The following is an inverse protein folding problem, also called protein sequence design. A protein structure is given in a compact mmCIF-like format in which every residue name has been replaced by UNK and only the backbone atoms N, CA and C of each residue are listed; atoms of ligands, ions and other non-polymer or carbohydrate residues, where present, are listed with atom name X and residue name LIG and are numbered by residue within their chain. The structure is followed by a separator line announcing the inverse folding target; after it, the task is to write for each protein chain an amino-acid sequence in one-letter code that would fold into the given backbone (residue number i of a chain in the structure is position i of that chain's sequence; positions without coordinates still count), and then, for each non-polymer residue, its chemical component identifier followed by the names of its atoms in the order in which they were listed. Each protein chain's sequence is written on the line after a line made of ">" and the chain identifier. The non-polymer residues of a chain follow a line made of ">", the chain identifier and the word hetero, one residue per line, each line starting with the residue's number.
data_IF_845585087444
#
_entry.id   IF_845585087444
#
_cell.length_a   1.000
_cell.length_b   1.000
_cell.length_c   1.000
_cell.angle_alpha   90.00
_cell.angle_beta   90.00
_cell.angle_gamma   90.00
#
_symmetry.space_group_name_H-M   'P 1'
#
loop_
_entity.id
_entity.type
_entity.pdbx_description
1 polymer ?
#
# COMPACT_ATOMS: atom_id res chain seq x y z
N UNK A 1 -14.13 -36.24 0.44
CA UNK A 1 -13.10 -36.35 0.31
C UNK A 1 -12.37 -35.13 0.07
N UNK A 2 -12.12 -34.39 1.07
CA UNK A 2 -11.74 -32.71 1.29
C UNK A 2 -12.26 -31.88 0.25
N UNK A 3 -12.88 -30.79 0.45
CA UNK A 3 -13.40 -29.79 1.30
C UNK A 3 -12.32 -28.48 1.12
N UNK A 4 -12.24 -27.74 -0.03
CA UNK A 4 -11.52 -26.71 -0.19
C UNK A 4 -11.94 -25.79 0.89
N UNK A 5 -11.71 -25.73 1.95
CA UNK A 5 -11.93 -24.56 2.79
C UNK A 5 -11.98 -22.93 1.81
N UNK A 6 -13.31 -23.06 1.92
CA UNK A 6 -13.45 -21.33 1.69
C UNK A 6 -12.87 -20.33 2.91
N UNK A 7 -11.76 -19.60 2.52
CA UNK A 7 -10.54 -19.04 3.38
C UNK A 7 -12.06 -17.73 3.48
N UNK A 8 -12.20 -17.26 4.78
CA UNK A 8 -12.89 -16.30 5.65
C UNK A 8 -13.57 -15.30 4.56
N UNK A 9 -14.31 -15.09 4.63
CA UNK A 9 -15.57 -13.80 3.83
C UNK A 9 -15.72 -13.39 4.52
N UNK A 10 -14.60 -12.16 4.39
CA UNK A 10 -14.75 -11.16 5.93
C UNK A 10 -14.12 -10.04 6.27
N UNK A 11 -13.64 -9.49 4.91
CA UNK A 11 -13.21 -8.02 5.04
C UNK A 11 -12.94 -6.88 3.53
N UNK A 12 -14.25 -6.91 3.53
CA UNK A 12 -14.43 -5.42 2.68
C UNK A 12 -14.39 -5.55 1.19
N UNK A 13 -15.28 -5.55 0.32
CA UNK A 13 -15.25 -5.26 -1.24
C UNK A 13 -15.24 -3.65 -0.88
N UNK A 14 -14.64 -2.75 -0.15
CA UNK A 14 -15.14 -1.51 -0.06
C UNK A 14 -13.41 -0.57 0.46
N UNK A 15 -12.56 -1.50 0.47
CA UNK A 15 -11.21 -0.17 0.77
C UNK A 15 -10.86 0.24 -0.28
N UNK A 16 -11.31 1.49 -0.45
CA UNK A 16 -10.89 2.85 -1.88
C UNK A 16 -9.13 2.08 -2.40
N UNK A 17 -9.33 2.33 -3.53
CA UNK A 17 -7.76 2.63 -4.35
C UNK A 17 -6.46 2.86 -3.55
N UNK A 18 -6.72 4.10 -2.56
CA UNK A 18 -5.90 4.46 -1.69
C UNK A 18 -5.34 3.40 -0.71
N UNK A 19 -6.38 2.68 -0.01
CA UNK A 19 -5.93 1.97 0.74
C UNK A 19 -5.57 0.66 0.49
N UNK A 20 -5.74 0.25 -0.64
CA UNK A 20 -5.03 -1.13 -1.65
C UNK A 20 -3.60 -0.64 -1.68
N UNK A 21 -3.17 0.60 -2.15
CA UNK A 21 -1.66 0.87 -3.12
C UNK A 21 -1.51 1.19 -1.36
N UNK A 22 -1.67 1.43 0.21
CA UNK A 22 -1.10 1.84 1.20
C UNK A 22 -0.53 0.38 1.78
N UNK A 23 -1.59 -0.58 1.55
CA UNK A 23 -1.81 -2.02 2.02
C UNK A 23 -0.47 -2.76 1.19
N UNK A 24 -0.57 -2.33 -0.43
CA UNK A 24 0.33 -3.36 -1.34
C UNK A 24 2.09 -2.65 -0.54
N UNK A 25 2.09 -1.49 -0.50
CA UNK A 25 3.37 -0.47 -0.27
C UNK A 25 3.85 -0.76 0.93
N UNK A 26 3.02 -1.25 2.36
CA UNK A 26 3.81 -1.52 3.76
C UNK A 26 4.17 -3.19 3.22
N UNK A 27 3.72 -3.96 2.73
CA UNK A 27 4.18 -5.27 2.13
C UNK A 27 5.36 -4.92 1.50
N UNK A 28 5.36 -4.66 0.39
CA UNK A 28 6.64 -4.37 -0.47
C UNK A 28 7.71 -3.63 0.44
N UNK A 29 7.46 -2.52 1.37
CA UNK A 29 8.37 -1.54 2.07
C UNK A 29 9.07 -2.78 3.12
N UNK A 30 8.46 -3.23 3.57
CA UNK A 30 9.01 -4.36 4.13
C UNK A 30 9.62 -5.64 3.76
N UNK A 31 9.10 -6.06 2.79
CA UNK A 31 9.60 -7.34 2.31
C UNK A 31 11.00 -7.32 1.50
N UNK A 32 11.09 -6.10 0.98
CA UNK A 32 12.39 -6.01 0.16
C UNK A 32 13.04 -4.17 0.10
N UNK A 33 12.44 -3.73 1.26
CA UNK A 33 12.75 -2.00 1.54
C UNK A 33 12.15 -1.12 0.45
N UNK A 34 12.26 0.06 1.13
CA UNK A 34 11.69 1.13 0.00
C UNK A 34 12.58 1.68 -1.26
N UNK A 35 13.61 1.58 -1.38
CA UNK A 35 13.93 2.24 -2.82
C UNK A 35 14.25 0.87 -3.73
N UNK A 36 13.92 -0.88 -3.22
CA UNK A 36 14.05 -1.64 -4.12
C UNK A 36 12.41 -1.49 -4.95
N UNK A 37 11.39 -0.88 -4.20
CA UNK A 37 10.19 -1.44 -4.45
C UNK A 37 9.66 0.10 -5.80
N UNK A 38 9.19 -0.07 -6.59
CA UNK A 38 8.92 0.84 -7.69
C UNK A 38 7.75 0.87 -8.06
N UNK A 39 7.28 1.83 -8.43
CA UNK A 39 5.62 2.54 -8.52
C UNK A 39 4.98 1.59 -9.31
N UNK A 40 5.29 0.75 -10.77
CA UNK A 40 5.11 0.42 -11.17
C UNK A 40 4.51 -1.26 -11.03
N UNK A 41 5.39 -1.73 -9.42
CA UNK A 41 4.88 -2.70 -8.68
C UNK A 41 3.97 -2.62 -8.09
N UNK A 42 3.51 -1.28 -7.39
CA UNK A 42 3.30 -1.43 -6.33
C UNK A 42 1.67 -0.87 -6.91
N UNK A 43 1.85 -0.43 -8.41
CA UNK A 43 0.34 -0.79 -9.06
C UNK A 43 -0.23 -1.94 -9.64
N UNK A 44 0.39 -3.04 -9.71
CA UNK A 44 0.18 -4.60 -9.56
C UNK A 44 -0.08 -5.11 -8.54
N UNK A 45 0.59 -4.72 -7.95
CA UNK A 45 0.55 -5.25 -6.36
C UNK A 45 -1.25 -4.58 -5.38
N UNK A 46 -1.29 -3.36 -6.05
CA UNK A 46 -2.38 -2.51 -5.40
C UNK A 46 -4.15 -2.95 -6.33
N UNK A 47 -3.73 -3.63 -7.34
CA UNK A 47 -5.09 -3.93 -8.50
C UNK A 47 -5.37 -2.31 -8.70
N UNK A 48 -4.62 -1.63 -9.22
CA UNK A 48 -4.68 0.01 -9.90
C UNK A 48 -3.81 0.01 -11.27
N UNK A 49 -4.83 1.13 -11.68
CA UNK A 49 -3.90 2.05 -13.19
C UNK A 49 -2.94 3.13 -12.32
N UNK A 50 -1.60 3.77 -13.25
CA UNK A 50 -0.52 4.00 -12.57
C UNK A 50 -1.11 5.32 -12.62
N UNK A 51 -2.61 6.16 -13.55
CA UNK A 51 -3.24 6.89 -13.23
C UNK A 51 -4.22 7.27 -11.60
N UNK A 52 -4.60 6.48 -11.45
CA UNK A 52 -5.23 5.99 -9.89
C UNK A 52 -4.46 5.90 -8.69
N UNK A 53 -3.08 5.50 -9.08
CA UNK A 53 -2.24 5.95 -8.21
C UNK A 53 -1.93 7.41 -7.95
N UNK A 54 -1.67 7.72 -9.17
CA UNK A 54 -1.02 9.28 -8.77
C UNK A 54 -1.92 10.34 -8.37
N UNK A 55 -2.81 10.00 -8.63
CA UNK A 55 -4.25 10.43 -8.18
C UNK A 55 -4.37 10.36 -6.80
N UNK A 56 -3.67 9.85 -6.04
CA UNK A 56 -3.66 9.27 -4.23
C UNK A 56 -2.46 9.76 -3.41
N UNK A 57 -1.20 9.57 -4.42
CA UNK A 57 0.17 9.98 -4.25
C UNK A 57 0.73 10.87 -5.16
N UNK A 58 1.37 12.05 -5.20
CA UNK A 58 1.75 12.38 -5.96
C UNK A 58 3.65 12.06 -6.46
N UNK A 59 4.00 10.87 -5.50
CA UNK A 59 5.08 10.11 -5.69
C UNK A 59 5.43 9.10 -4.93
N UNK A 60 6.55 8.58 -4.53
CA UNK A 60 6.86 7.62 -4.11
C UNK A 60 7.15 8.20 -2.58
N UNK A 61 7.72 8.92 -2.56
CA UNK A 61 8.04 10.22 -1.40
C UNK A 61 7.08 9.85 -0.48
N UNK A 62 6.05 10.67 -1.31
CA UNK A 62 4.44 10.69 0.07
C UNK A 62 4.12 9.93 0.40
N UNK A 63 3.75 8.55 -0.67
CA UNK A 63 3.65 7.13 -0.36
C UNK A 63 4.52 6.35 1.20
N UNK A 64 5.82 7.16 1.22
CA UNK A 64 6.76 6.75 2.09
C UNK A 64 6.72 7.15 3.25
N UNK A 65 6.01 8.63 3.06
CA UNK A 65 5.88 9.87 4.01
C UNK A 65 4.70 9.11 4.88
N UNK A 66 3.79 8.49 3.94
CA UNK A 66 1.87 8.31 5.07
C UNK A 66 2.47 6.64 5.42
N UNK A 67 3.32 5.92 4.90
CA UNK A 67 4.18 4.98 5.53
C UNK A 67 4.33 5.23 6.87
N UNK A 68 5.72 5.77 6.69
CA UNK A 68 6.04 5.93 8.30
C UNK A 68 5.37 6.50 9.26
N UNK A 69 4.07 7.50 8.80
CA UNK A 69 2.97 8.00 9.79
C UNK A 69 2.02 6.76 10.61
N UNK A 70 2.06 6.01 9.82
CA UNK A 70 0.91 4.82 9.99
C UNK A 70 2.11 4.12 10.80
N UNK A 71 3.06 4.03 10.68
CA UNK A 71 4.06 2.52 11.91
C UNK A 71 4.49 3.78 13.03
N UNK A 72 4.74 5.15 13.14
CA UNK A 72 4.86 5.54 14.11
C UNK A 72 4.47 7.11 13.58
N UNK A 73 2.98 7.52 14.12
CA UNK A 73 2.97 8.70 14.51
C UNK A 73 3.66 10.17 14.75
N UNK A 74 4.68 9.73 15.28
CA UNK A 74 5.36 10.88 15.89
C UNK A 74 6.44 10.88 15.28
N UNK A 75 6.82 10.04 13.91
CA UNK A 75 8.49 10.08 13.15
C UNK A 75 8.58 11.29 12.39
N UNK A 76 7.38 12.01 11.93
CA UNK A 76 7.40 13.16 11.39
C UNK A 76 6.77 14.18 11.83
N UNK A 77 7.53 14.51 13.57
CA UNK A 77 6.77 15.86 13.77
C UNK A 77 7.26 17.06 13.05
N UNK A 78 8.66 16.77 12.27
CA UNK A 78 9.03 18.44 11.87
C UNK A 78 10.29 17.80 10.52
N UNK A 79 8.73 17.52 9.97
CA UNK A 79 10.09 17.85 8.34
C UNK A 79 9.13 18.25 7.64
N UNK A 80 8.71 19.68 7.14
CA UNK A 80 8.77 20.74 6.75
C UNK A 80 8.65 21.77 7.18
#
# INVERSE_FOLDING_TARGET
>A
MTELEKGPRGLRRGRGARERILTASRELFRDQGINSTGMDQLCAAAEVSKRTLYQHFAGKDELVAEYLRQLDPNVLPEVF
#
